data_IF_492616952234
#
_entry.id   IF_492616952234
#
_cell.length_a   1.000
_cell.length_b   1.000
_cell.length_c   1.000
_cell.angle_alpha   90.00
_cell.angle_beta   90.00
_cell.angle_gamma   90.00
#
_symmetry.space_group_name_H-M   'P 1'
#
loop_
_entity.id
_entity.type
_entity.pdbx_description
1 polymer ?
#
# COMPACT_ATOMS: atom_id res chain seq x y z
N UNK A 1 -6.89 5.28 -24.58
CA UNK A 1 -8.40 4.86 -23.90
C UNK A 1 -9.54 5.08 -24.99
N UNK A 2 -9.83 3.78 -25.01
CA UNK A 2 -11.18 3.90 -26.70
C UNK A 2 -12.10 4.31 -25.53
N UNK A 3 -13.23 5.17 -26.13
CA UNK A 3 -14.19 5.73 -25.49
C UNK A 3 -15.31 4.49 -25.35
N UNK A 4 -15.38 4.22 -24.21
CA UNK A 4 -16.35 2.97 -23.87
C UNK A 4 -17.38 3.85 -24.31
N UNK A 5 -18.65 3.38 -25.17
CA UNK A 5 -19.84 3.90 -25.23
C UNK A 5 -20.70 3.51 -24.64
N UNK A 6 -21.53 4.05 -23.44
CA UNK A 6 -22.13 4.67 -22.52
C UNK A 6 -23.61 3.97 -22.76
N UNK A 7 -23.57 2.76 -23.27
CA UNK A 7 -25.22 2.24 -24.01
C UNK A 7 -25.60 1.26 -23.83
N UNK A 8 -25.31 0.64 -23.29
CA UNK A 8 -26.17 -1.04 -22.62
C UNK A 8 -26.24 -1.88 -21.25
N UNK A 9 -25.77 -0.91 -20.36
CA UNK A 9 -25.95 -1.53 -18.92
C UNK A 9 -27.26 -1.50 -18.40
N UNK A 10 -28.09 -2.25 -17.92
CA UNK A 10 -29.34 -2.38 -17.20
C UNK A 10 -29.59 -0.81 -16.13
N UNK A 11 -30.63 -0.10 -15.97
CA UNK A 11 -30.87 0.75 -15.32
C UNK A 11 -30.30 0.86 -13.97
N UNK A 12 -30.66 -0.42 -13.45
CA UNK A 12 -30.21 -1.18 -12.15
C UNK A 12 -28.95 -1.16 -11.78
N UNK A 13 -28.15 -1.52 -13.00
CA UNK A 13 -26.62 -1.45 -12.40
C UNK A 13 -26.07 -0.54 -12.61
N UNK A 14 -26.94 0.46 -13.33
CA UNK A 14 -26.10 2.02 -13.92
C UNK A 14 -26.57 2.30 -12.33
N UNK A 15 -27.78 2.52 -11.80
CA UNK A 15 -28.27 3.25 -10.45
C UNK A 15 -27.27 2.65 -9.09
N UNK A 16 -26.47 1.13 -9.24
CA UNK A 16 -26.20 1.04 -7.94
C UNK A 16 -24.43 0.91 -8.56
N UNK A 17 -24.14 1.28 -9.59
CA UNK A 17 -22.85 1.88 -9.51
C UNK A 17 -22.42 3.30 -9.27
N UNK A 18 -23.97 4.45 -9.42
CA UNK A 18 -23.31 5.47 -8.78
C UNK A 18 -23.86 5.71 -7.86
N UNK A 19 -24.27 4.43 -6.96
CA UNK A 19 -24.86 4.42 -5.63
C UNK A 19 -23.48 4.40 -4.72
N UNK A 20 -22.81 3.29 -5.28
CA UNK A 20 -21.27 3.05 -4.86
C UNK A 20 -20.02 3.58 -4.87
N UNK A 21 -20.57 4.85 -6.08
CA UNK A 21 -19.22 5.48 -6.50
C UNK A 21 -19.95 6.76 -5.76
N UNK A 22 -20.73 7.38 -4.95
CA UNK A 22 -21.13 7.95 -3.80
C UNK A 22 -20.50 7.82 -2.65
N UNK A 23 -20.85 6.55 -2.30
CA UNK A 23 -20.31 6.16 -0.87
C UNK A 23 -19.13 6.06 -1.16
N UNK A 24 -17.99 5.71 -2.00
CA UNK A 24 -16.69 6.28 -2.15
C UNK A 24 -16.50 7.59 -2.10
N UNK A 25 -17.04 8.30 -2.62
CA UNK A 25 -16.27 9.60 -2.52
C UNK A 25 -17.26 10.27 -1.31
N UNK A 26 -17.98 9.89 -0.51
CA UNK A 26 -18.69 10.95 0.87
C UNK A 26 -18.34 10.17 1.87
N UNK A 27 -18.15 8.60 2.08
CA UNK A 27 -17.57 8.13 3.26
C UNK A 27 -16.53 7.56 3.10
N UNK A 28 -16.35 6.95 2.14
CA UNK A 28 -14.64 6.17 2.34
C UNK A 28 -13.76 6.45 1.95
N UNK A 29 -13.43 8.00 0.81
CA UNK A 29 -12.24 9.01 1.05
C UNK A 29 -12.37 9.46 1.95
N UNK A 30 -13.43 10.65 2.85
CA UNK A 30 -13.27 11.04 3.84
C UNK A 30 -13.08 10.60 5.52
N UNK A 31 -13.33 9.53 5.14
CA UNK A 31 -12.83 8.48 6.07
C UNK A 31 -11.03 7.84 6.66
N UNK A 32 -10.92 7.73 5.51
CA UNK A 32 -9.50 7.56 5.05
C UNK A 32 -8.81 8.94 5.24
N UNK A 33 -8.54 9.92 4.89
CA UNK A 33 -8.44 11.03 5.04
C UNK A 33 -8.26 11.64 6.06
N UNK A 34 -9.25 11.59 7.14
CA UNK A 34 -9.43 12.08 8.44
C UNK A 34 -9.13 10.74 10.00
N UNK A 35 -10.62 10.44 10.41
CA UNK A 35 -10.79 10.09 11.58
C UNK A 35 -10.32 8.35 11.50
N UNK A 36 -9.82 7.76 10.08
CA UNK A 36 -8.99 6.69 9.68
C UNK A 36 -7.63 6.89 9.84
N UNK A 37 -7.06 7.73 10.16
CA UNK A 37 -5.70 8.11 10.30
C UNK A 37 -5.08 8.65 11.85
N UNK A 38 -3.88 7.71 11.75
CA UNK A 38 -3.30 8.40 12.89
C UNK A 38 -2.33 9.89 12.43
N UNK A 39 -2.56 10.86 12.67
CA UNK A 39 -1.96 12.25 12.44
C UNK A 39 -0.57 12.22 12.93
N UNK A 40 0.05 11.52 13.96
CA UNK A 40 0.96 11.80 14.43
C UNK A 40 2.13 10.98 13.61
N UNK A 41 1.94 9.63 13.40
CA UNK A 41 2.53 8.58 12.14
C UNK A 41 2.20 8.65 10.97
N UNK A 42 0.88 9.87 10.61
CA UNK A 42 0.62 9.86 9.13
C UNK A 42 0.39 8.21 8.48
N UNK A 43 -0.13 7.33 9.31
CA UNK A 43 -0.69 5.93 9.08
C UNK A 43 -1.78 5.85 9.37
N UNK A 44 -2.61 4.82 8.58
CA UNK A 44 -4.09 4.28 9.00
C UNK A 44 -4.08 3.15 9.65
N UNK A 45 -5.35 3.18 10.76
CA UNK A 45 -5.65 2.51 11.59
C UNK A 45 -5.58 1.29 10.67
N UNK A 46 -5.69 0.31 11.39
CA UNK A 46 -5.83 -1.53 11.46
C UNK A 46 -7.27 -1.74 11.60
N UNK A 47 -8.13 -0.89 12.33
CA UNK A 47 -9.07 -1.45 12.52
C UNK A 47 -10.02 -0.27 12.83
N UNK A 48 -11.14 -0.01 12.50
CA UNK A 48 -12.06 1.34 13.32
C UNK A 48 -13.16 0.46 13.66
N UNK A 49 -14.05 0.71 14.74
CA UNK A 49 -15.21 0.37 15.33
C UNK A 49 -16.64 0.56 14.21
N UNK A 50 -17.62 0.15 14.39
CA UNK A 50 -18.97 0.62 13.38
C UNK A 50 -19.27 2.11 13.14
N UNK A 51 -18.97 3.02 14.39
CA UNK A 51 -19.19 4.43 14.27
C UNK A 51 -17.72 5.02 13.85
N UNK A 52 -17.24 4.21 13.26
CA UNK A 52 -16.19 4.64 12.58
C UNK A 52 -14.90 5.47 13.83
N UNK A 53 -14.84 5.39 14.25
CA UNK A 53 -13.84 5.32 16.13
C UNK A 53 -12.31 4.49 15.87
N UNK A 54 -11.26 4.67 15.71
CA UNK A 54 -10.16 4.37 15.79
C UNK A 54 -10.64 3.05 17.05
N UNK A 55 -9.97 2.07 16.85
CA UNK A 55 -9.75 0.60 17.86
C UNK A 55 -8.40 0.84 18.20
N UNK A 56 -7.71 0.76 19.24
CA UNK A 56 -6.37 0.95 20.07
C UNK A 56 -5.69 0.26 19.19
N UNK A 57 -4.71 0.77 18.78
CA UNK A 57 -3.83 -0.18 17.74
C UNK A 57 -3.25 -0.95 18.23
N UNK A 58 -2.60 -2.15 18.14
CA UNK A 58 -1.31 -3.15 18.36
C UNK A 58 -0.34 -3.17 18.03
N UNK A 59 -0.48 -2.49 16.60
CA UNK A 59 0.60 -2.34 15.25
C UNK A 59 -0.09 -1.55 14.13
N UNK A 60 1.17 -1.53 12.90
CA UNK A 60 0.60 -0.82 11.87
C UNK A 60 1.46 -1.94 10.67
N UNK A 61 1.24 -2.14 9.54
CA UNK A 61 1.65 -2.90 8.76
C UNK A 61 2.13 -2.01 7.67
N UNK A 62 3.02 -2.51 7.14
CA UNK A 62 3.51 -1.14 5.79
C UNK A 62 2.60 -1.88 4.81
N UNK A 63 2.01 -3.17 4.58
CA UNK A 63 0.88 -3.86 3.76
C UNK A 63 0.20 -2.35 2.99
N UNK A 64 -0.69 -2.60 4.30
CA UNK A 64 -1.82 -1.10 4.65
C UNK A 64 -1.63 -0.22 4.26
N UNK A 65 -0.50 0.73 4.64
CA UNK A 65 -0.01 2.19 4.17
C UNK A 65 0.28 1.88 2.70
N UNK A 66 0.95 0.96 1.94
CA UNK A 66 1.11 1.07 0.80
C UNK A 66 -0.04 0.83 -0.03
N UNK A 67 -1.24 -0.02 0.09
CA UNK A 67 -2.45 -0.17 -0.17
C UNK A 67 -3.11 1.09 -0.17
N UNK A 68 -3.53 2.16 0.93
CA UNK A 68 -4.07 3.38 0.83
C UNK A 68 -3.01 4.33 0.25
N UNK A 69 -1.57 3.77 0.11
CA UNK A 69 -0.65 5.16 -1.10
C UNK A 69 -1.03 4.91 -2.19
N UNK A 70 -1.48 3.87 -2.76
CA UNK A 70 -2.10 3.32 -4.34
C UNK A 70 -3.17 3.99 -4.41
N UNK A 71 -4.68 3.90 -3.28
CA UNK A 71 -5.75 4.42 -3.46
C UNK A 71 -5.48 6.09 -3.76
N UNK A 72 -4.98 6.51 -2.97
CA UNK A 72 -4.56 8.22 -3.12
C UNK A 72 -3.93 8.45 -4.28
N UNK A 73 -2.79 8.22 -4.86
CA UNK A 73 -2.59 7.94 -6.02
C UNK A 73 -2.73 7.91 -7.04
N UNK A 74 -4.17 7.02 -6.93
CA UNK A 74 -4.85 6.89 -8.27
C UNK A 74 -5.63 8.02 -8.08
N UNK A 75 -6.03 8.87 -6.94
CA UNK A 75 -7.41 10.28 -6.95
C UNK A 75 -6.08 11.50 -7.28
N UNK A 76 -5.60 11.53 -7.19
CA UNK A 76 -4.39 12.97 -7.71
C UNK A 76 -5.14 13.40 -8.47
N UNK A 77 -5.14 13.22 -9.84
CA UNK A 77 -6.14 14.12 -10.88
C UNK A 77 -7.73 14.09 -11.11
N UNK A 78 -7.94 13.69 -10.09
CA UNK A 78 -9.50 13.90 -9.63
C UNK A 78 -9.62 15.00 -9.12
N UNK A 79 -10.53 15.75 -9.54
CA UNK A 79 -10.99 16.83 -8.69
C UNK A 79 -11.94 16.80 -7.29
N UNK A 80 -12.87 15.84 -7.69
CA UNK A 80 -13.53 15.34 -6.64
C UNK A 80 -13.01 14.52 -5.39
N UNK A 81 -11.77 14.95 -5.07
CA UNK A 81 -10.95 13.95 -4.63
C UNK A 81 -10.05 15.36 -3.85
N UNK A 82 -10.29 16.31 -3.41
CA UNK A 82 -9.54 17.27 -2.83
C UNK A 82 -8.11 16.94 -1.82
N UNK A 83 -7.17 17.13 -1.60
CA UNK A 83 -6.47 16.61 -0.53
C UNK A 83 -5.87 14.89 -0.89
N UNK A 84 -5.80 14.31 -1.89
CA UNK A 84 -5.28 13.00 -2.20
C UNK A 84 -4.19 13.42 -2.54
N UNK A 85 -3.53 14.36 -3.28
CA UNK A 85 -1.98 14.81 -3.63
C UNK A 85 -1.38 14.25 -2.47
N UNK A 86 -2.19 15.69 -1.15
CA UNK A 86 -1.25 15.72 0.03
C UNK A 86 -1.34 14.27 1.17
N UNK A 87 -2.32 13.60 0.64
CA UNK A 87 -2.34 12.35 1.67
C UNK A 87 -1.53 11.02 0.85
N UNK A 88 -1.61 10.94 -0.59
CA UNK A 88 -0.30 10.35 -1.16
C UNK A 88 0.81 10.74 -0.65
N UNK A 89 1.08 11.47 -0.69
CA UNK A 89 2.61 12.30 -0.02
C UNK A 89 3.00 12.02 1.71
N UNK A 90 2.07 12.19 2.11
CA UNK A 90 2.25 11.64 3.74
C UNK A 90 2.60 10.30 3.90
N UNK A 91 1.44 9.07 3.05
CA UNK A 91 1.45 8.31 3.16
C UNK A 91 3.03 7.57 2.37
N UNK A 92 3.58 7.91 1.73
CA UNK A 92 4.87 7.20 0.82
C UNK A 92 5.85 7.89 2.42
N UNK A 93 5.67 9.23 2.54
CA UNK A 93 6.52 9.82 3.58
C UNK A 93 6.88 8.96 5.13
N UNK A 94 5.57 8.42 5.37
CA UNK A 94 5.49 7.02 6.61
C UNK A 94 6.07 5.95 5.57
N UNK A 95 5.62 5.54 4.51
CA UNK A 95 6.25 4.05 4.67
C UNK A 95 7.84 3.97 4.37
N UNK A 96 8.48 5.48 4.03
CA UNK A 96 9.10 5.01 3.94
C UNK A 96 10.92 5.42 5.43
N UNK A 97 9.97 6.43 6.12
CA UNK A 97 10.44 6.63 7.50
C UNK A 97 10.11 5.63 8.22
N UNK A 98 9.44 4.67 8.51
CA UNK A 98 8.95 4.13 9.37
C UNK A 98 8.96 3.21 9.00
N UNK A 99 8.92 2.40 8.02
CA UNK A 99 9.34 0.59 7.51
C UNK A 99 10.58 1.01 6.65
N UNK A 100 11.11 1.07 6.47
CA UNK A 100 12.58 0.95 5.41
C UNK A 100 13.44 0.68 6.36
N UNK A 101 14.11 -0.45 6.36
CA UNK A 101 15.35 -0.49 6.86
C UNK A 101 16.34 -0.19 6.21
N UNK A 102 16.95 0.73 7.00
CA UNK A 102 18.14 1.04 6.40
C UNK A 102 19.21 0.48 6.66
N UNK A 103 19.12 -0.67 7.83
CA UNK A 103 20.56 -1.59 7.85
C UNK A 103 20.63 -2.69 7.13
N UNK A 104 19.63 -3.37 6.44
CA UNK A 104 19.89 -4.28 5.68
C UNK A 104 19.05 -4.31 4.10
N UNK A 105 18.19 -3.06 4.45
CA UNK A 105 17.33 -2.83 2.53
C UNK A 105 16.05 -3.55 2.93
N UNK A 106 15.20 -3.23 2.37
CA UNK A 106 13.66 -3.40 2.15
C UNK A 106 12.80 -3.09 3.07
N UNK A 107 11.62 -4.18 3.38
CA UNK A 107 10.89 -2.97 4.62
C UNK A 107 10.22 -3.92 5.43
N UNK A 108 9.99 -3.26 6.84
CA UNK A 108 9.49 -4.21 8.23
C UNK A 108 8.24 -4.08 7.17
N UNK A 109 7.69 -6.04 8.21
CA UNK A 109 6.64 -6.49 7.85
C UNK A 109 5.27 -4.97 8.47
N UNK A 110 5.92 -4.73 10.06
CA UNK A 110 4.74 -4.06 11.01
C UNK A 110 5.92 -3.00 11.81
N UNK A 111 5.52 -2.26 12.70
CA UNK A 111 5.61 -1.30 13.42
C UNK A 111 4.84 -1.09 14.21
N UNK A 112 5.27 -1.26 15.42
CA UNK A 112 4.38 -0.67 16.99
C UNK A 112 3.46 0.69 17.05
N UNK A 113 2.97 0.50 18.09
CA UNK A 113 1.80 2.12 17.89
C UNK A 113 2.90 3.21 18.35
N UNK A 114 4.13 3.35 18.32
CA UNK A 114 5.37 4.49 18.87
C UNK A 114 5.57 4.58 17.75
N UNK A 115 5.89 3.78 16.28
CA UNK A 115 6.47 3.63 14.90
C UNK A 115 7.82 2.86 14.95
N UNK A 116 8.25 2.45 16.18
CA UNK A 116 9.18 1.57 16.35
C UNK A 116 8.95 -0.03 15.42
N UNK A 117 9.87 -0.68 14.85
CA UNK A 117 10.11 -1.86 14.31
C UNK A 117 9.49 -3.03 15.08
N UNK A 118 8.61 -3.76 14.74
CA UNK A 118 7.78 -4.66 15.68
C UNK A 118 7.70 -6.03 15.15
N UNK A 119 7.33 -6.62 13.79
CA UNK A 119 8.02 -7.70 13.28
C UNK A 119 8.79 -7.20 11.79
N UNK A 120 9.86 -7.50 12.05
CA UNK A 120 11.50 -7.05 11.00
C UNK A 120 11.20 -8.09 10.11
N UNK A 121 10.87 -8.79 9.42
CA UNK A 121 10.86 -10.18 8.28
C UNK A 121 10.48 -9.50 7.49
N UNK A 122 10.96 -9.90 6.46
CA UNK A 122 10.90 -9.26 5.00
C UNK A 122 9.53 -10.52 4.45
N UNK A 123 9.11 -9.70 3.84
CA UNK A 123 7.82 -10.41 3.77
C UNK A 123 7.36 -9.70 2.00
N UNK A 124 7.28 -11.03 1.48
CA UNK A 124 7.26 -11.03 -0.50
C UNK A 124 5.67 -10.40 -0.50
N UNK A 125 4.55 -10.58 0.14
CA UNK A 125 3.35 -9.65 -0.34
C UNK A 125 3.62 -8.44 -0.14
N UNK A 126 4.36 -7.86 1.24
CA UNK A 126 4.33 -6.68 1.42
C UNK A 126 5.01 -5.75 0.43
N UNK A 127 5.93 -6.29 -0.01
CA UNK A 127 6.94 -5.94 -0.86
C UNK A 127 6.70 -5.55 -2.26
N UNK A 128 5.65 -6.76 -2.40
CA UNK A 128 4.81 -6.64 -3.92
C UNK A 128 3.86 -5.21 -3.65
N UNK A 129 2.97 -4.99 -2.91
CA UNK A 129 2.10 -3.60 -2.43
C UNK A 129 3.03 -2.70 -2.98
N UNK A 130 4.63 -2.42 -1.98
CA UNK A 130 5.50 -1.68 -1.65
C UNK A 130 5.75 -1.13 -2.92
N UNK A 131 6.06 -1.76 -4.29
CA UNK A 131 6.26 -2.17 -5.56
C UNK A 131 4.96 -1.01 -6.50
N UNK A 132 3.85 -1.73 -6.27
CA UNK A 132 2.32 -1.61 -6.96
C UNK A 132 2.36 -0.24 -6.60
N UNK A 133 2.38 0.15 -5.39
CA UNK A 133 2.04 1.28 -4.75
C UNK A 133 2.84 2.66 -5.06
N UNK A 134 4.34 2.35 -4.91
CA UNK A 134 5.29 3.31 -5.68
C UNK A 134 4.96 3.43 -6.99
N UNK A 135 4.84 2.37 -7.62
CA UNK A 135 5.08 2.53 -9.11
C UNK A 135 3.62 3.78 -9.54
N UNK A 136 2.84 3.58 -9.21
CA UNK A 136 1.50 4.19 -9.67
C UNK A 136 1.48 5.53 -9.11
N UNK A 137 2.44 5.81 -7.91
CA UNK A 137 2.71 6.86 -7.37
C UNK A 137 3.69 7.81 -7.76
N UNK A 138 4.29 7.57 -8.17
CA UNK A 138 5.68 7.76 -9.50
C UNK A 138 5.30 8.01 -10.59
N UNK A 139 3.76 7.55 -11.42
CA UNK A 139 3.45 7.74 -12.49
C UNK A 139 2.99 9.37 -12.35
N UNK A 140 2.85 9.57 -11.26
CA UNK A 140 1.61 11.05 -11.00
C UNK A 140 2.73 12.62 -10.69
N UNK A 141 3.86 11.70 -9.87
CA UNK A 141 4.50 12.76 -8.93
C UNK A 141 6.10 12.88 -9.68
N UNK A 142 6.37 11.80 -10.43
CA UNK A 142 7.55 11.99 -10.77
C UNK A 142 8.99 12.66 -10.22
N UNK A 143 9.01 12.35 -9.07
CA UNK A 143 9.96 12.49 -8.16
C UNK A 143 10.94 11.75 -7.63
N UNK A 144 12.26 12.35 -7.75
CA UNK A 144 13.44 11.41 -7.67
C UNK A 144 13.30 10.12 -6.75
N UNK A 145 13.02 10.93 -5.31
CA UNK A 145 13.10 9.77 -4.63
C UNK A 145 12.34 8.92 -4.42
N UNK A 146 10.55 8.85 -4.76
CA UNK A 146 9.96 8.24 -5.25
C UNK A 146 10.63 7.03 -5.88
N UNK A 147 11.01 7.41 -7.36
CA UNK A 147 11.73 6.44 -8.09
C UNK A 147 12.79 5.92 -7.46
N UNK A 148 13.73 5.99 -7.00
CA UNK A 148 14.92 5.70 -6.09
C UNK A 148 14.31 4.87 -4.83
N UNK A 149 13.16 4.72 -4.35
CA UNK A 149 12.62 3.60 -3.38
C UNK A 149 12.05 2.73 -4.38
N UNK A 150 11.46 3.10 -5.50
CA UNK A 150 10.71 1.51 -6.38
C UNK A 150 11.73 0.92 -7.01
N UNK A 151 13.07 1.68 -7.25
CA UNK A 151 13.92 0.80 -7.86
C UNK A 151 14.75 -0.24 -6.52
N UNK A 152 14.77 0.40 -5.03
CA UNK A 152 15.46 -0.61 -4.64
C UNK A 152 14.47 -1.47 -3.77
N UNK A 153 13.14 -1.41 -3.94
CA UNK A 153 12.19 -2.66 -4.02
C UNK A 153 11.92 -3.49 -4.98
N UNK A 154 12.01 -3.17 -6.42
CA UNK A 154 12.10 -4.04 -7.09
C UNK A 154 14.14 -4.66 -7.36
N UNK A 155 15.08 -3.95 -6.59
CA UNK A 155 16.30 -4.74 -6.55
C UNK A 155 16.36 -5.47 -5.47
N UNK A 156 15.36 -5.39 -4.52
CA UNK A 156 15.13 -6.33 -3.22
C UNK A 156 14.42 -7.26 -3.53
N UNK A 157 13.73 -7.51 -4.23
CA UNK A 157 12.88 -8.88 -5.06
C UNK A 157 13.68 -9.33 -5.34
N UNK A 158 13.83 -9.54 -6.67
CA UNK A 158 14.72 -9.47 -7.50
C UNK A 158 16.51 -10.16 -6.77
N UNK A 159 17.01 -9.85 -5.89
CA UNK A 159 17.42 -9.97 -5.47
C UNK A 159 18.12 -11.46 -3.97
N UNK A 160 17.01 -10.72 -3.65
CA UNK A 160 16.56 -10.99 -2.32
C UNK A 160 15.77 -12.40 -2.13
N UNK A 161 14.47 -12.20 -2.59
CA UNK A 161 13.70 -13.13 -2.80
C UNK A 161 13.32 -14.01 -3.69
N UNK A 162 14.04 -13.98 -4.65
CA UNK A 162 14.26 -15.16 -5.72
C UNK A 162 15.17 -16.24 -5.19
N UNK A 163 14.30 -17.29 -5.12
CA UNK A 163 15.32 -18.91 -4.51
C UNK A 163 15.97 -19.17 -6.20
N UNK A 164 16.91 -20.23 -5.50
CA UNK A 164 17.27 -20.94 -7.31
C UNK A 164 16.98 -21.33 -8.23
N UNK A 165 15.60 -21.94 -7.66
CA UNK A 165 15.02 -22.74 -8.44
C UNK A 165 13.78 -22.40 -9.22
N UNK A 166 14.24 -20.59 -9.34
CA UNK A 166 13.44 -19.52 -10.41
C UNK A 166 12.29 -19.22 -9.45
N UNK A 167 11.80 -19.53 -8.60
CA UNK A 167 10.51 -19.08 -7.59
C UNK A 167 10.90 -18.12 -6.57
N UNK A 168 10.34 -17.76 -5.56
CA UNK A 168 10.46 -16.61 -4.46
C UNK A 168 9.62 -17.34 -3.49
N UNK A 169 11.09 -16.68 -1.90
CA UNK A 169 10.41 -17.00 -0.85
C UNK A 169 9.73 -16.01 -0.28
N UNK A 170 8.28 -16.52 0.12
CA UNK A 170 7.47 -15.78 0.89
C UNK A 170 7.91 -15.13 2.18
N UNK A 171 8.73 -15.26 2.84
CA UNK A 171 9.54 -14.50 3.55
C UNK A 171 10.87 -15.17 4.12
N UNK A 172 11.44 -13.88 4.85
CA UNK A 172 13.04 -14.16 5.16
C UNK A 172 13.29 -13.27 6.87
N UNK A 173 13.96 -13.29 6.92
CA UNK A 173 14.20 -13.02 8.67
C UNK A 173 14.67 -11.46 8.16
N UNK A 174 15.13 -10.80 9.14
CA UNK A 174 15.25 -9.17 8.73
C UNK A 174 16.46 -9.19 8.23
N UNK A 175 17.71 -9.83 8.21
CA UNK A 175 18.67 -10.29 7.73
C UNK A 175 18.68 -10.87 6.35
N UNK A 176 18.01 -11.45 6.09
CA UNK A 176 17.42 -12.35 4.36
C UNK A 176 18.16 -13.81 4.97
N UNK A 177 18.29 -14.39 5.76
CA UNK A 177 18.33 -15.44 6.06
C UNK A 177 16.98 -16.34 6.32
N UNK A 178 17.12 -17.79 5.68
CA UNK A 178 15.39 -18.61 5.22
C UNK A 178 14.76 -18.62 6.29
N UNK A 179 13.62 -18.41 6.57
CA UNK A 179 12.60 -18.67 7.36
C UNK A 179 11.89 -19.99 6.64
N UNK A 180 11.36 -21.00 7.73
CA UNK A 180 10.52 -22.14 7.33
C UNK A 180 9.56 -21.60 6.52
N UNK A 181 9.16 -20.62 5.54
CA UNK A 181 7.81 -20.34 5.14
C UNK A 181 7.62 -21.24 3.59
N UNK A 182 8.04 -21.64 2.68
CA UNK A 182 8.21 -22.23 1.53
C UNK A 182 6.99 -21.40 0.89
N UNK A 183 7.54 -21.23 -0.67
CA UNK A 183 6.85 -20.50 -1.79
C UNK A 183 5.26 -20.78 -1.37
N UNK A 184 4.49 -19.17 -1.28
CA UNK A 184 3.52 -19.16 -1.27
C UNK A 184 2.64 -18.63 -2.93
N UNK A 185 1.68 -19.19 -3.00
CA UNK A 185 0.77 -18.31 -4.54
C UNK A 185 0.40 -16.83 -4.56
N UNK A 186 -0.50 -16.28 -3.13
CA UNK A 186 -0.79 -15.16 -3.04
C UNK A 186 0.22 -13.72 -3.17
N UNK A 187 1.55 -14.48 -2.30
CA UNK A 187 2.19 -13.30 -3.10
C UNK A 187 2.56 -13.26 -3.98
N UNK A 188 2.91 -14.40 -4.97
CA UNK A 188 3.51 -14.62 -6.10
C UNK A 188 2.45 -13.45 -7.27
N UNK A 189 1.01 -13.76 -6.86
CA UNK A 189 0.60 -13.37 -7.70
C UNK A 189 0.31 -11.84 -7.60
N UNK A 190 0.30 -11.23 -6.68
CA UNK A 190 0.25 -9.68 -5.85
C UNK A 190 1.80 -9.48 -6.75
N UNK A 191 2.92 -9.92 -7.07
CA UNK A 191 3.95 -9.31 -7.17
C UNK A 191 3.87 -9.79 -8.74
N UNK A 192 3.22 -10.74 -9.16
CA UNK A 192 2.57 -10.20 -11.09
C UNK A 192 1.61 -9.28 -11.38
N UNK A 193 0.92 -8.91 -10.53
CA UNK A 193 0.50 -7.89 -10.88
C UNK A 193 1.34 -6.22 -10.69
N UNK A 194 2.21 -6.16 -9.66
CA UNK A 194 2.75 -4.86 -9.82
C UNK A 194 3.82 -5.01 -10.74
#
# INVERSE_FOLDING_TARGET
MPDVASSDFPLELTATFAAVQQHFRQVIVPLWQGPGCNAELELPYEALSPEHRPLTPQRYRAMACARQLYVFASLIDDPAFPGAAERAAELFRSLHQHFHDAEHGGWFYSIDPDGAPLDQRKDLYTHAFIIFACAHYWAKVREPLVESVLNAALEVVAKRFANGDGLYEAALARDWSPLQSGPLQNPLMHLAEA
#
